data_IF_247608312825
#
_entry.id   IF_247608312825
#
_cell.length_a   1.000
_cell.length_b   1.000
_cell.length_c   1.000
_cell.angle_alpha   90.00
_cell.angle_beta   90.00
_cell.angle_gamma   90.00
#
_symmetry.space_group_name_H-M   'P 1'
#
loop_
_entity.id
_entity.type
_entity.pdbx_description
1 polymer ?
#
# COMPACT_ATOMS: atom_id res chain seq x y z
N UNK A 1 -0.38 7.00 3.47
CA UNK A 1 -0.42 6.08 2.48
C UNK A 1 0.71 6.56 1.59
N UNK A 2 1.32 5.87 0.86
CA UNK A 2 2.09 6.24 -0.39
C UNK A 2 1.63 5.38 -1.65
N UNK A 3 1.41 6.05 -2.77
CA UNK A 3 1.18 5.84 -3.91
C UNK A 3 2.00 5.59 -4.65
N UNK A 4 2.93 4.32 -5.18
CA UNK A 4 3.41 4.28 -5.94
C UNK A 4 2.83 4.16 -7.62
N UNK A 5 2.58 4.94 -8.43
CA UNK A 5 1.95 4.66 -9.99
C UNK A 5 3.73 4.16 -10.59
N UNK A 6 3.54 3.11 -11.12
CA UNK A 6 3.89 2.53 -12.29
C UNK A 6 4.98 2.93 -12.93
N UNK A 7 5.63 4.11 -12.17
CA UNK A 7 6.99 4.88 -12.74
C UNK A 7 7.84 5.00 -11.94
N UNK A 8 8.89 4.39 -10.95
CA UNK A 8 10.01 4.54 -10.02
C UNK A 8 10.28 3.46 -9.78
N UNK A 9 10.18 2.24 -10.70
CA UNK A 9 11.09 1.28 -10.71
C UNK A 9 11.19 0.73 -12.47
N UNK A 10 12.38 0.58 -12.71
CA UNK A 10 12.66 0.32 -14.01
C UNK A 10 12.26 -1.02 -14.60
N UNK A 11 11.32 -2.10 -13.97
CA UNK A 11 11.13 -3.05 -13.74
C UNK A 11 9.54 -3.03 -14.51
N UNK A 12 8.52 -2.07 -13.97
CA UNK A 12 7.38 -1.88 -14.26
C UNK A 12 6.81 -1.12 -15.57
N UNK A 13 8.26 -0.58 -16.31
CA UNK A 13 7.62 1.00 -17.34
C UNK A 13 6.69 -0.08 -18.41
N UNK A 14 7.17 -1.20 -18.58
CA UNK A 14 6.25 -2.28 -19.78
C UNK A 14 4.99 -3.29 -19.41
N UNK A 15 4.81 -2.92 -17.84
CA UNK A 15 3.91 -3.61 -17.66
C UNK A 15 2.28 -3.66 -17.56
N UNK A 16 2.23 -2.47 -17.22
CA UNK A 16 0.82 -1.55 -17.23
C UNK A 16 0.58 -1.93 -15.86
N UNK A 17 1.12 -1.81 -14.70
CA UNK A 17 0.90 -2.16 -13.48
C UNK A 17 1.02 -0.98 -12.10
N UNK A 18 0.38 -1.06 -11.19
CA UNK A 18 0.39 0.11 -10.50
C UNK A 18 0.29 -0.28 -8.91
N UNK A 19 0.79 0.08 -8.09
CA UNK A 19 1.08 -0.53 -6.78
C UNK A 19 0.39 0.78 -5.39
N UNK A 20 -0.41 0.02 -4.99
CA UNK A 20 -0.90 1.27 -3.85
C UNK A 20 -0.54 0.68 -2.44
N UNK A 21 0.12 1.52 -1.35
CA UNK A 21 0.92 0.60 -0.57
C UNK A 21 0.33 2.00 0.84
N UNK A 22 0.53 1.29 1.70
CA UNK A 22 0.17 1.67 3.29
C UNK A 22 1.40 0.93 4.40
N UNK A 23 1.82 1.97 4.56
CA UNK A 23 2.58 1.47 5.89
C UNK A 23 1.89 1.09 7.15
N UNK A 24 2.42 -0.21 7.99
CA UNK A 24 1.64 -0.07 9.16
C UNK A 24 2.75 -0.23 10.73
N UNK A 25 2.06 0.11 11.68
CA UNK A 25 2.83 0.53 12.75
C UNK A 25 2.77 0.21 13.87
N UNK A 26 3.64 -0.32 14.93
CA UNK A 26 3.24 0.00 16.00
C UNK A 26 3.07 0.20 17.17
N UNK A 27 2.27 0.04 18.38
CA UNK A 27 2.29 0.65 19.42
C UNK A 27 3.08 2.23 19.75
N UNK A 28 4.43 2.14 19.31
CA UNK A 28 5.59 2.47 19.66
C UNK A 28 5.59 3.90 18.37
N UNK A 29 4.49 3.57 17.58
CA UNK A 29 4.97 4.58 16.21
C UNK A 29 5.60 3.73 14.82
N UNK A 30 6.25 2.90 15.41
CA UNK A 30 7.46 2.11 14.96
C UNK A 30 6.98 1.60 13.55
N UNK A 31 7.51 1.64 12.69
CA UNK A 31 6.78 1.44 10.92
C UNK A 31 7.68 -0.70 11.08
N UNK A 32 6.69 -1.19 11.04
CA UNK A 32 7.14 -2.47 11.19
C UNK A 32 6.93 -3.17 9.70
N UNK A 33 6.34 -2.90 9.05
CA UNK A 33 6.06 -3.17 7.27
C UNK A 33 4.81 -2.81 6.53
N UNK A 34 4.86 -2.94 5.53
CA UNK A 34 3.68 -2.11 4.61
C UNK A 34 2.98 -3.37 4.42
N UNK A 35 1.47 -2.98 4.03
CA UNK A 35 0.88 -3.60 2.51
C UNK A 35 0.68 -2.75 1.75
N UNK A 36 0.22 -3.28 0.61
CA UNK A 36 -0.04 -3.35 -0.55
C UNK A 36 -0.91 -3.66 -1.99
N UNK A 37 -1.68 -3.20 -2.70
CA UNK A 37 -2.07 -4.18 -3.78
C UNK A 37 -1.69 -3.42 -5.24
N UNK A 38 -1.15 -4.65 -5.60
CA UNK A 38 -0.77 -4.53 -7.43
C UNK A 38 -2.15 -4.79 -8.08
N UNK A 39 -2.00 -4.15 -9.41
CA UNK A 39 -3.17 -4.44 -10.75
C UNK A 39 -2.71 -3.80 -11.49
N UNK A 40 -3.57 -3.29 -12.53
CA UNK A 40 -3.15 -2.51 -13.71
C UNK A 40 -3.55 -1.01 -13.40
N UNK A 41 -2.92 -0.35 -14.18
CA UNK A 41 -2.51 1.17 -14.62
C UNK A 41 -3.60 2.26 -14.07
N UNK A 42 -4.90 1.29 -14.74
CA UNK A 42 -6.55 1.72 -14.56
C UNK A 42 -7.28 1.34 -13.23
N UNK A 43 -6.73 1.08 -11.95
CA UNK A 43 -7.71 0.84 -10.83
C UNK A 43 -8.14 1.99 -10.19
N UNK A 44 -9.28 1.60 -9.84
CA UNK A 44 -9.80 2.76 -9.37
C UNK A 44 -9.34 3.34 -7.73
N UNK A 45 -8.72 3.91 -7.94
CA UNK A 45 -7.80 4.30 -6.46
C UNK A 45 -8.47 5.33 -5.78
N UNK A 46 -9.71 5.47 -5.40
CA UNK A 46 -10.77 6.31 -4.94
C UNK A 46 -10.86 5.21 -3.85
N UNK A 47 -11.47 3.95 -4.70
CA UNK A 47 -11.68 2.59 -3.43
C UNK A 47 -10.54 1.90 -3.24
N UNK A 48 -9.36 1.80 -3.92
CA UNK A 48 -8.36 1.52 -3.37
C UNK A 48 -7.77 1.55 -1.99
N UNK A 49 -7.27 2.97 -2.09
CA UNK A 49 -6.52 3.86 -1.26
C UNK A 49 -7.11 3.84 0.02
N UNK A 50 -8.54 3.93 0.47
CA UNK A 50 -9.01 3.79 1.57
C UNK A 50 -9.20 2.48 2.30
N UNK A 51 -9.20 1.07 1.31
CA UNK A 51 -9.05 0.12 1.66
C UNK A 51 -7.47 -0.39 2.53
N UNK A 52 -6.42 -0.20 1.76
CA UNK A 52 -4.98 -0.06 2.04
C UNK A 52 -4.99 0.68 3.21
N UNK A 53 -5.44 1.62 3.33
CA UNK A 53 -5.29 2.44 4.50
C UNK A 53 -6.06 1.85 5.82
N UNK A 54 -7.25 1.73 5.69
CA UNK A 54 -8.04 0.78 6.83
C UNK A 54 -7.53 -0.47 7.69
N UNK A 55 -6.81 -1.57 6.45
CA UNK A 55 -6.06 -2.39 6.78
C UNK A 55 -4.69 -2.23 7.25
N UNK A 56 -3.78 -1.21 6.77
CA UNK A 56 -2.79 -0.97 7.19
C UNK A 56 -3.13 -0.73 9.34
N UNK A 57 -4.14 0.16 9.26
CA UNK A 57 -4.24 0.35 10.53
C UNK A 57 -5.14 -0.70 11.44
N UNK A 58 -5.47 -2.31 10.75
CA UNK A 58 -5.93 -2.84 11.37
C UNK A 58 -4.87 -4.10 11.93
N UNK A 59 -4.03 -4.03 10.60
CA UNK A 59 -2.81 -4.85 10.80
C UNK A 59 -1.99 -4.49 11.87
N UNK A 60 -1.45 -3.09 12.37
CA UNK A 60 -0.94 -2.42 13.25
C UNK A 60 -1.81 -2.77 14.49
N UNK A 61 -3.13 -2.97 15.12
CA UNK A 61 -4.14 -3.28 15.90
C UNK A 61 -3.55 -4.77 16.27
N UNK A 62 -3.67 -5.76 14.84
CA UNK A 62 -4.04 -7.02 15.64
C UNK A 62 -2.03 -7.48 15.94
N UNK A 63 -1.17 -6.91 15.16
CA UNK A 63 0.12 -7.50 15.37
C UNK A 63 0.89 -6.75 16.64
N UNK A 64 0.17 -5.18 16.99
CA UNK A 64 0.58 -4.83 18.44
C UNK A 64 -0.46 -5.52 19.10
N UNK A 65 0.33 -6.46 19.26
CA UNK A 65 -0.21 -7.09 21.10
C UNK A 65 0.49 -6.70 21.86
#
# INVERSE_FOLDING_TARGET
VQIYIGAQNFLFNHSGLSMVMAPYRDKDQKIIGAIGVVGPTRLNYAKIVPLVDYTSKIIGKVLCK
#
